data_IF_270425369511
#
_entry.id   IF_270425369511
#
_cell.length_a   1.000
_cell.length_b   1.000
_cell.length_c   1.000
_cell.angle_alpha   90.00
_cell.angle_beta   90.00
_cell.angle_gamma   90.00
#
_symmetry.space_group_name_H-M   'P 1'
#
loop_
_entity.id
_entity.type
_entity.pdbx_description
1 polymer ?
#
# COMPACT_ATOMS: atom_id res chain seq x y z
N UNK A 1 -7.27 -21.27 -2.27
CA UNK A 1 -8.72 -20.21 -1.16
C UNK A 1 -8.67 -20.40 0.49
N UNK A 2 -7.60 -19.80 0.44
CA UNK A 2 -7.61 -18.72 1.98
C UNK A 2 -6.30 -18.23 2.13
N UNK A 3 -6.12 -17.17 1.57
CA UNK A 3 -5.27 -15.87 1.49
C UNK A 3 -5.73 -14.66 1.77
N UNK A 4 -6.89 -14.14 1.77
CA UNK A 4 -7.74 -12.76 1.56
C UNK A 4 -8.23 -12.36 3.26
N UNK A 5 -7.96 -13.14 4.25
CA UNK A 5 -8.64 -12.69 5.57
C UNK A 5 -7.18 -12.22 6.58
N UNK A 6 -6.27 -11.71 6.08
CA UNK A 6 -5.12 -11.32 7.50
C UNK A 6 -4.85 -9.64 7.45
N UNK A 7 -5.87 -8.55 7.16
CA UNK A 7 -5.24 -7.40 7.22
C UNK A 7 -6.42 -6.67 8.39
N UNK A 8 -6.38 -7.86 8.94
CA UNK A 8 -7.91 -7.55 10.33
C UNK A 8 -7.24 -7.93 12.00
N UNK A 9 -6.84 -7.30 12.37
CA UNK A 9 -6.83 -7.60 14.15
C UNK A 9 -5.16 -8.29 14.40
N UNK A 10 -4.23 -7.15 14.16
CA UNK A 10 -3.31 -7.02 15.12
C UNK A 10 -3.24 -6.16 16.34
N UNK A 11 -4.29 -6.27 17.25
CA UNK A 11 -4.65 -5.49 18.21
C UNK A 11 -3.60 -6.27 19.02
N UNK A 12 -2.06 -5.89 19.20
CA UNK A 12 -1.36 -6.61 20.19
C UNK A 12 -1.73 -5.96 21.66
N UNK A 13 -2.54 -6.29 22.60
CA UNK A 13 -2.78 -6.65 23.55
C UNK A 13 -1.55 -6.74 24.63
N UNK A 14 -0.59 -6.23 24.79
CA UNK A 14 0.16 -6.53 25.73
C UNK A 14 0.29 -6.01 27.01
N UNK A 15 -0.72 -7.25 27.32
CA UNK A 15 -0.32 -7.86 29.25
C UNK A 15 0.68 -8.23 29.80
N UNK A 16 1.21 -7.04 29.90
CA UNK A 16 2.71 -7.41 30.58
C UNK A 16 2.22 -7.24 32.23
N UNK A 17 2.75 -8.72 33.09
CA UNK A 17 2.84 -8.74 34.09
C UNK A 17 3.38 -7.92 34.71
N UNK A 18 3.23 -6.78 35.58
CA UNK A 18 3.74 -6.05 36.78
C UNK A 18 4.32 -6.79 37.65
N UNK A 19 5.48 -7.84 37.27
CA UNK A 19 6.57 -8.46 38.13
C UNK A 19 7.80 -7.50 38.22
N UNK A 20 7.77 -7.43 39.92
CA UNK A 20 8.41 -6.33 40.55
C UNK A 20 9.86 -6.20 39.98
N UNK A 21 10.23 -5.18 39.47
CA UNK A 21 11.87 -5.15 38.14
C UNK A 21 12.70 -4.84 39.65
N UNK A 22 13.74 -5.59 40.13
CA UNK A 22 14.48 -5.01 40.72
C UNK A 22 15.71 -4.70 39.89
N UNK A 23 15.83 -3.23 39.78
CA UNK A 23 16.85 -2.93 38.54
C UNK A 23 18.42 -3.43 39.16
N UNK A 24 18.95 -4.20 38.26
CA UNK A 24 20.24 -4.61 38.76
C UNK A 24 20.81 -3.59 37.51
N UNK A 25 22.15 -2.63 37.53
CA UNK A 25 22.90 -2.30 37.33
C UNK A 25 23.55 -2.46 36.11
N UNK A 26 23.59 -3.97 36.02
CA UNK A 26 24.67 -4.55 35.33
C UNK A 26 24.10 -5.32 33.46
N UNK A 27 23.04 -4.83 33.54
CA UNK A 27 22.30 -5.35 32.11
C UNK A 27 21.69 -4.34 31.28
N UNK A 28 22.20 -2.94 31.26
CA UNK A 28 21.85 -1.93 30.25
C UNK A 28 21.84 -2.66 28.64
N UNK A 29 23.71 -3.15 28.84
CA UNK A 29 23.98 -3.05 27.33
C UNK A 29 23.70 -4.70 26.85
N UNK A 30 23.46 -5.54 27.57
CA UNK A 30 22.59 -6.91 26.79
C UNK A 30 21.08 -6.66 25.99
N UNK A 31 20.75 -5.95 26.66
CA UNK A 31 19.18 -5.73 26.28
C UNK A 31 18.83 -4.46 25.17
N UNK A 32 20.10 -3.59 24.88
CA UNK A 32 19.78 -3.08 23.73
C UNK A 32 20.69 -3.72 22.63
N UNK A 33 21.74 -4.60 22.68
CA UNK A 33 22.35 -5.49 22.08
C UNK A 33 21.31 -6.29 21.25
N UNK A 34 20.29 -7.26 22.25
CA UNK A 34 18.91 -7.99 21.40
C UNK A 34 17.83 -7.12 20.75
N UNK A 35 17.85 -5.84 21.16
CA UNK A 35 16.84 -4.62 20.53
C UNK A 35 17.63 -4.85 19.23
N UNK A 36 18.53 -4.18 19.13
CA UNK A 36 19.62 -4.12 17.72
C UNK A 36 19.15 -5.14 16.84
N UNK A 37 19.58 -6.41 17.04
CA UNK A 37 19.19 -8.09 16.44
C UNK A 37 18.23 -7.85 16.22
N UNK A 38 17.32 -7.57 16.72
CA UNK A 38 15.95 -8.30 16.39
C UNK A 38 15.61 -6.53 15.61
N UNK A 39 15.59 -5.92 15.76
CA UNK A 39 15.26 -4.42 14.70
C UNK A 39 16.22 -4.48 13.40
N UNK A 40 17.33 -5.28 13.17
CA UNK A 40 18.19 -5.47 12.10
C UNK A 40 17.36 -7.04 11.09
N UNK A 41 16.72 -7.89 12.00
CA UNK A 41 16.37 -9.01 11.65
C UNK A 41 14.80 -8.94 10.95
N UNK A 42 14.07 -7.85 11.32
CA UNK A 42 13.38 -7.00 10.97
C UNK A 42 13.00 -6.51 10.03
N UNK A 43 14.33 -5.77 9.70
CA UNK A 43 14.62 -4.79 8.20
C UNK A 43 14.87 -5.56 7.48
N UNK A 44 15.83 -6.88 7.52
CA UNK A 44 15.93 -7.92 6.57
C UNK A 44 14.61 -8.53 6.12
N UNK A 45 13.55 -9.36 7.13
CA UNK A 45 12.39 -9.61 6.98
C UNK A 45 11.32 -8.37 6.11
N UNK A 46 11.42 -6.96 6.24
CA UNK A 46 10.43 -6.47 5.66
C UNK A 46 11.10 -6.26 4.04
N UNK A 47 12.88 -6.30 3.68
CA UNK A 47 13.70 -6.15 2.92
C UNK A 47 12.71 -7.10 1.96
N UNK A 48 12.68 -8.39 2.32
CA UNK A 48 12.40 -9.85 1.59
C UNK A 48 11.23 -9.96 1.24
N UNK A 49 10.25 -9.20 2.34
CA UNK A 49 8.98 -10.24 2.02
C UNK A 49 8.50 -8.46 0.69
N UNK A 50 9.19 -7.27 0.82
CA UNK A 50 8.91 -6.30 -0.25
C UNK A 50 9.50 -6.67 -1.72
N UNK A 51 10.35 -7.68 -1.51
CA UNK A 51 11.13 -8.04 -2.61
C UNK A 51 10.27 -8.82 -3.34
N UNK A 52 9.63 -10.06 -2.44
CA UNK A 52 8.95 -10.76 -2.99
C UNK A 52 7.67 -10.40 -3.67
N UNK A 53 7.30 -9.03 -2.93
CA UNK A 53 5.59 -8.32 -3.65
C UNK A 53 6.27 -8.01 -4.25
N UNK A 54 7.01 -7.60 -5.42
CA UNK A 54 7.45 -6.99 -6.48
C UNK A 54 7.41 -8.08 -7.33
N UNK A 55 8.19 -9.11 -7.33
CA UNK A 55 8.12 -10.13 -7.99
C UNK A 55 7.12 -10.96 -8.22
N UNK A 56 5.84 -10.87 -7.24
CA UNK A 56 4.78 -11.51 -7.12
C UNK A 56 3.68 -10.65 -8.24
N UNK A 57 3.95 -9.07 -8.34
CA UNK A 57 3.44 -8.07 -9.13
C UNK A 57 3.89 -8.29 -10.81
N UNK A 58 4.64 -9.23 -11.22
CA UNK A 58 5.43 -9.76 -12.02
C UNK A 58 4.56 -10.89 -12.45
N UNK A 59 4.50 -12.06 -11.78
CA UNK A 59 4.61 -12.71 -12.08
C UNK A 59 2.78 -13.30 -12.01
N UNK A 60 2.50 -12.76 -10.96
CA UNK A 60 0.63 -13.32 -10.74
C UNK A 60 -0.08 -12.34 -11.53
N UNK A 61 -1.45 -12.90 -11.65
CA UNK A 61 -2.52 -12.16 -12.17
C UNK A 61 -2.91 -11.37 -11.90
N UNK A 62 -3.21 -9.58 -12.67
CA UNK A 62 -3.99 -8.33 -11.81
C UNK A 62 -5.16 -8.89 -11.57
N UNK A 63 -5.48 -8.60 -11.09
CA UNK A 63 -7.21 -8.71 -10.50
C UNK A 63 -7.53 -6.78 -10.80
N UNK A 64 -8.79 -7.18 -11.47
CA UNK A 64 -9.05 -5.85 -11.94
C UNK A 64 -10.67 -5.29 -11.07
N UNK A 65 -11.18 -6.12 -10.60
CA UNK A 65 -12.10 -5.85 -9.86
C UNK A 65 -12.32 -5.11 -9.34
N UNK A 66 -11.71 -5.21 -7.74
CA UNK A 66 -11.46 -4.83 -6.66
C UNK A 66 -10.23 -3.85 -6.45
N UNK A 67 -8.96 -4.53 -7.37
CA UNK A 67 -7.69 -3.63 -7.01
C UNK A 67 -7.64 -1.91 -6.67
N UNK A 68 -8.20 -1.36 -7.64
CA UNK A 68 -7.80 0.18 -7.36
C UNK A 68 -9.36 1.09 -6.95
N UNK A 69 -9.47 1.11 -5.77
CA UNK A 69 -10.05 1.79 -5.09
C UNK A 69 -8.82 2.72 -4.04
N UNK A 70 -8.95 4.42 -5.16
CA UNK A 70 -8.39 5.22 -4.43
C UNK A 70 -9.68 6.43 -3.64
N UNK A 71 -9.27 6.42 -2.31
CA UNK A 71 -9.94 7.67 -1.55
C UNK A 71 -10.96 6.96 -0.38
N UNK A 72 -10.71 6.98 0.61
CA UNK A 72 -11.55 6.19 1.97
C UNK A 72 -13.27 6.87 2.00
N UNK A 73 -13.20 7.47 1.09
CA UNK A 73 -15.07 8.00 1.70
C UNK A 73 -15.83 6.70 0.78
N UNK A 74 -16.25 6.09 2.06
CA UNK A 74 -17.29 5.17 2.39
C UNK A 74 -18.49 5.60 1.39
N UNK A 75 -18.34 6.79 0.85
CA UNK A 75 -19.85 7.53 0.22
C UNK A 75 -20.18 7.19 -1.40
N UNK A 76 -19.37 6.43 -2.04
CA UNK A 76 -19.17 6.04 -3.34
C UNK A 76 -19.39 4.52 -3.63
N UNK A 77 -20.79 3.98 -2.59
CA UNK A 77 -21.36 2.72 -2.57
C UNK A 77 -22.93 3.53 -3.19
N UNK A 78 -23.01 3.59 -4.08
CA UNK A 78 -23.75 4.16 -4.87
C UNK A 78 -23.95 3.42 -6.10
N UNK A 79 -22.93 2.19 -6.30
CA UNK A 79 -23.09 1.18 -7.68
C UNK A 79 -23.67 -0.27 -6.67
N UNK A 80 -24.44 -0.71 -6.73
CA UNK A 80 -25.16 -2.00 -7.63
C UNK A 80 -24.74 -3.12 -6.22
N UNK A 81 -25.26 -3.43 -5.06
CA UNK A 81 -25.08 -4.00 -4.20
C UNK A 81 -24.69 -5.64 -4.73
N UNK A 82 -24.65 -5.56 -6.38
CA UNK A 82 -23.88 -7.23 -6.55
C UNK A 82 -22.69 -6.88 -6.63
N UNK A 83 -21.73 -7.77 -6.32
CA UNK A 83 -20.17 -8.37 -6.54
C UNK A 83 -20.03 -8.37 -8.31
N UNK A 84 -18.66 -7.54 -8.57
CA UNK A 84 -18.88 -8.48 -10.02
C UNK A 84 -18.10 -9.46 -9.68
N UNK A 85 -18.28 -9.99 -11.16
CA UNK A 85 -17.13 -10.82 -11.15
C UNK A 85 -15.90 -11.52 -11.45
N UNK A 86 -15.19 -11.67 -10.56
CA UNK A 86 -13.96 -11.64 -10.77
C UNK A 86 -13.21 -11.87 -12.08
N UNK A 87 -12.39 -10.63 -12.28
CA UNK A 87 -11.84 -10.40 -13.59
C UNK A 87 -10.22 -10.50 -13.54
N UNK A 88 -9.68 -10.67 -14.01
CA UNK A 88 -7.95 -10.53 -14.15
C UNK A 88 -7.45 -10.24 -15.35
N UNK A 89 -5.95 -9.54 -15.15
CA UNK A 89 -5.16 -9.62 -16.78
C UNK A 89 -3.82 -10.51 -16.52
N UNK A 90 -3.59 -11.57 -17.32
CA UNK A 90 -2.73 -12.48 -17.19
C UNK A 90 -1.04 -11.08 -17.54
N UNK A 91 -0.39 -12.30 -17.20
CA UNK A 91 1.24 -11.67 -17.68
C UNK A 91 1.29 -11.40 -18.91
N UNK A 92 0.79 -12.17 -19.82
CA UNK A 92 0.38 -12.10 -20.88
C UNK A 92 0.01 -11.47 -21.75
N UNK A 93 -1.23 -10.69 -20.91
CA UNK A 93 -2.16 -10.06 -21.24
C UNK A 93 -3.50 -10.56 -21.97
N UNK A 94 -3.89 -11.68 -21.21
CA UNK A 94 -4.99 -12.52 -21.44
C UNK A 94 -6.22 -11.81 -20.51
N UNK A 95 -7.01 -11.75 -21.07
CA UNK A 95 -8.43 -11.26 -20.40
C UNK A 95 -9.58 -12.36 -19.53
N UNK A 96 -9.06 -12.75 -18.15
CA UNK A 96 -9.91 -13.34 -17.79
C UNK A 96 -11.20 -12.89 -17.04
N UNK A 97 -12.12 -13.50 -16.51
CA UNK A 97 -13.70 -13.42 -16.15
C UNK A 97 -14.30 -14.86 -15.53
N UNK A 98 -13.93 -14.86 -14.55
CA UNK A 98 -14.31 -15.79 -13.16
C UNK A 98 -13.28 -17.33 -13.82
N UNK A 99 -12.24 -16.79 -14.28
CA UNK A 99 -11.02 -17.73 -15.14
C UNK A 99 -11.56 -18.37 -15.89
N UNK A 100 -11.70 -17.40 -16.31
CA UNK A 100 -12.38 -18.04 -18.43
C UNK A 100 -12.07 -17.04 -19.13
N UNK A 101 -10.88 -17.16 -20.03
CA UNK A 101 -10.41 -16.21 -21.41
C UNK A 101 -11.35 -15.88 -22.18
N UNK A 102 -11.17 -14.66 -22.55
CA UNK A 102 -12.31 -14.42 -23.35
C UNK A 102 -11.25 -13.79 -24.61
N UNK A 103 -11.77 -13.98 -25.85
CA UNK A 103 -11.36 -14.09 -26.74
C UNK A 103 -10.85 -12.46 -27.38
N UNK A 104 -9.83 -12.55 -27.51
CA UNK A 104 -9.29 -11.15 -27.98
C UNK A 104 -8.28 -11.09 -28.73
N UNK A 105 -8.40 -9.68 -29.73
CA UNK A 105 -7.46 -9.41 -30.64
C UNK A 105 -5.73 -8.70 -29.75
N UNK A 106 -4.92 -8.93 -31.33
CA UNK A 106 -3.55 -8.27 -31.11
C UNK A 106 -3.66 -6.97 -30.49
N UNK A 107 -4.26 -5.94 -30.66
CA UNK A 107 -4.31 -4.84 -30.50
C UNK A 107 -4.97 -4.64 -28.79
N UNK A 108 -6.36 -5.15 -28.73
CA UNK A 108 -6.74 -5.54 -27.80
C UNK A 108 -5.90 -5.99 -26.43
N UNK A 109 -4.98 -7.29 -26.63
CA UNK A 109 -4.13 -7.14 -26.11
C UNK A 109 -2.56 -6.65 -25.62
N UNK A 110 -2.34 -5.99 -26.46
CA UNK A 110 -1.67 -4.89 -26.37
C UNK A 110 -2.16 -4.01 -25.30
N UNK A 111 -3.60 -3.43 -25.31
CA UNK A 111 -3.86 -2.31 -24.37
C UNK A 111 -3.83 -2.65 -23.32
N UNK A 112 -4.38 -4.03 -22.97
CA UNK A 112 -4.30 -4.91 -21.71
C UNK A 112 -3.24 -5.16 -20.87
N UNK A 113 -2.33 -5.18 -21.97
CA UNK A 113 -0.56 -5.07 -21.43
C UNK A 113 -0.41 -3.81 -20.74
N UNK A 114 -0.42 -3.00 -21.44
CA UNK A 114 -0.36 -1.42 -21.38
C UNK A 114 -1.01 -1.12 -19.82
N UNK A 115 -2.24 -1.25 -20.02
CA UNK A 115 -3.04 -0.87 -19.05
C UNK A 115 -2.23 -1.77 -16.74
N UNK A 116 -2.30 -2.90 -17.65
CA UNK A 116 -1.60 -3.79 -16.69
C UNK A 116 -0.22 -3.37 -16.07
N UNK A 117 0.56 -2.70 -17.00
CA UNK A 117 1.94 -2.15 -16.77
C UNK A 117 1.98 -1.23 -15.94
N UNK A 118 0.80 -0.12 -16.32
CA UNK A 118 0.39 1.31 -15.66
C UNK A 118 0.29 1.11 -13.85
N UNK A 119 -0.72 -0.31 -13.68
CA UNK A 119 -1.76 -0.59 -12.55
C UNK A 119 -0.22 -0.90 -11.62
N UNK A 120 0.75 -1.87 -12.35
CA UNK A 120 2.18 -2.04 -11.87
C UNK A 120 3.08 -0.95 -10.95
N UNK A 121 3.04 -0.07 -12.08
CA UNK A 121 3.87 1.13 -11.57
C UNK A 121 3.51 1.87 -10.48
N UNK A 122 2.03 1.83 -10.31
CA UNK A 122 1.57 2.42 -9.37
C UNK A 122 1.42 1.57 -7.96
N UNK A 123 1.75 0.26 -8.27
CA UNK A 123 1.79 -1.01 -7.00
C UNK A 123 2.93 -1.11 -6.08
N UNK A 124 4.23 -0.75 -7.12
CA UNK A 124 5.87 -0.70 -7.29
C UNK A 124 6.11 1.10 -6.03
N UNK A 125 5.50 1.96 -6.95
CA UNK A 125 5.50 3.06 -5.91
C UNK A 125 4.66 3.17 -4.44
N UNK A 126 3.48 2.25 -4.46
CA UNK A 126 3.26 2.21 -3.20
C UNK A 126 4.52 1.18 -2.25
N UNK A 127 4.37 0.50 -3.09
CA UNK A 127 5.70 -1.02 -1.77
C UNK A 127 6.66 0.00 -1.79
N UNK A 128 7.03 1.12 -2.60
CA UNK A 128 8.66 1.64 -2.49
C UNK A 128 8.33 2.72 -1.18
N UNK A 129 6.90 3.73 -0.97
CA UNK A 129 6.47 4.46 -0.09
C UNK A 129 6.84 3.73 1.29
N UNK A 130 5.91 2.21 1.09
CA UNK A 130 5.77 1.33 2.39
C UNK A 130 6.98 0.40 2.74
N UNK A 131 7.88 0.76 2.10
CA UNK A 131 9.93 0.44 2.61
C UNK A 131 10.28 1.77 3.12
N UNK A 132 10.46 2.76 2.23
CA UNK A 132 10.73 3.79 3.49
C UNK A 132 10.39 4.13 4.35
N UNK A 133 8.81 4.07 4.73
CA UNK A 133 8.04 4.76 5.75
C UNK A 133 8.18 3.32 7.08
N UNK A 134 8.20 1.99 6.66
CA UNK A 134 8.72 0.84 7.28
C UNK A 134 9.91 1.34 8.54
N UNK A 135 10.86 1.24 7.63
CA UNK A 135 12.14 1.83 7.62
C UNK A 135 12.49 3.08 8.69
N UNK A 136 12.02 4.23 8.10
CA UNK A 136 11.88 5.11 8.84
C UNK A 136 11.36 4.90 10.28
N UNK A 137 10.33 3.88 10.50
CA UNK A 137 9.65 3.87 11.46
C UNK A 137 10.73 3.07 12.79
N UNK A 138 11.60 2.29 11.90
CA UNK A 138 12.28 1.35 13.14
C UNK A 138 13.67 1.88 13.44
N UNK A 139 14.07 3.20 12.21
CA UNK A 139 15.54 3.91 12.76
C UNK A 139 14.70 5.08 14.15
N UNK A 140 13.54 5.06 14.05
CA UNK A 140 13.03 5.79 15.14
C UNK A 140 13.17 5.07 16.13
N UNK A 141 12.74 3.47 16.58
CA UNK A 141 12.83 3.08 17.77
C UNK A 141 14.17 2.98 18.16
N UNK A 142 15.41 3.02 17.21
CA UNK A 142 16.79 2.40 17.48
C UNK A 142 17.48 3.60 18.28
N UNK A 143 17.17 5.00 17.10
CA UNK A 143 17.60 6.24 18.15
C UNK A 143 16.79 6.50 19.65
N UNK A 144 15.99 6.47 20.53
CA UNK A 144 14.83 6.52 20.80
C UNK A 144 14.57 6.03 21.90
N UNK A 145 14.79 4.95 22.10
CA UNK A 145 14.02 4.12 23.52
C UNK A 145 14.44 4.97 24.83
N UNK A 146 15.33 6.20 24.98
CA UNK A 146 15.57 6.96 26.19
C UNK A 146 14.89 8.13 25.61
N UNK A 147 14.76 8.65 24.38
CA UNK A 147 14.20 10.05 24.44
C UNK A 147 12.41 9.55 24.20
N UNK A 148 11.89 8.62 23.61
CA UNK A 148 10.67 8.19 23.92
C UNK A 148 9.90 8.36 25.35
N UNK A 149 10.61 8.16 26.26
CA UNK A 149 10.00 8.32 27.61
C UNK A 149 9.69 10.08 28.11
N UNK A 150 10.68 10.86 27.58
CA UNK A 150 10.50 12.24 27.54
C UNK A 150 10.05 12.98 26.88
N UNK A 151 9.90 12.20 25.38
CA UNK A 151 9.30 13.05 24.43
C UNK A 151 7.84 12.91 24.60
N UNK A 152 7.44 11.31 24.80
CA UNK A 152 5.95 11.29 25.40
C UNK A 152 5.29 12.11 26.40
N UNK A 153 5.81 13.18 27.25
CA UNK A 153 5.56 13.54 28.18
C UNK A 153 5.34 15.66 27.53
N UNK A 154 6.00 15.55 26.42
CA UNK A 154 6.03 17.12 25.67
C UNK A 154 5.24 17.01 24.25
N UNK A 155 4.61 16.13 23.77
CA UNK A 155 4.02 15.77 22.34
C UNK A 155 5.08 15.69 21.09
N UNK A 156 6.13 16.49 21.67
CA UNK A 156 7.55 16.51 20.47
C UNK A 156 7.64 15.25 19.52
N UNK A 157 7.37 14.31 19.94
CA UNK A 157 7.78 12.63 19.49
C UNK A 157 6.12 12.96 18.52
N UNK A 158 5.05 12.95 18.68
CA UNK A 158 3.92 13.00 17.87
C UNK A 158 4.42 13.70 16.69
N UNK A 159 4.41 15.08 16.55
CA UNK A 159 5.05 16.46 15.86
C UNK A 159 6.30 15.48 15.35
N UNK A 160 6.62 14.96 15.27
CA UNK A 160 8.19 14.84 14.97
C UNK A 160 8.00 13.67 13.83
N UNK A 161 7.17 12.45 14.80
CA UNK A 161 6.37 11.45 13.45
C UNK A 161 5.71 11.88 12.24
N UNK A 162 4.69 12.61 12.82
CA UNK A 162 3.74 13.55 11.99
C UNK A 162 4.42 14.16 10.67
N UNK A 163 5.72 15.36 10.80
CA UNK A 163 6.40 16.04 10.13
C UNK A 163 7.27 14.57 9.09
N UNK A 164 7.95 13.36 9.62
CA UNK A 164 8.70 12.89 9.22
C UNK A 164 7.70 11.70 8.26
N UNK A 165 6.50 11.69 8.44
CA UNK A 165 5.58 10.88 7.47
C UNK A 165 5.00 11.96 6.25
N UNK A 166 4.80 13.01 6.69
CA UNK A 166 4.14 14.20 5.83
C UNK A 166 5.53 14.25 4.62
N UNK A 167 6.98 14.44 5.51
CA UNK A 167 8.00 14.63 4.73
C UNK A 167 8.34 13.53 3.40
N UNK A 168 8.12 12.28 4.05
CA UNK A 168 8.73 11.07 3.28
C UNK A 168 7.35 10.72 2.48
N UNK A 169 5.87 10.23 3.16
CA UNK A 169 4.85 9.65 2.66
C UNK A 169 3.93 10.47 1.51
N UNK A 170 4.24 11.99 1.95
CA UNK A 170 2.86 12.87 0.99
C UNK A 170 4.16 13.20 -0.67
N UNK A 171 4.84 13.09 -0.57
CA UNK A 171 5.40 13.52 -2.51
C UNK A 171 5.11 11.89 -3.04
N UNK A 172 5.10 10.51 -2.58
CA UNK A 172 5.11 9.55 -3.29
C UNK A 172 3.57 9.07 -3.28
N UNK A 173 2.48 9.19 -2.43
CA UNK A 173 1.15 9.51 -2.59
C UNK A 173 0.61 10.24 -4.05
N UNK A 174 1.29 11.80 -4.01
CA UNK A 174 1.36 12.74 -4.94
C UNK A 174 1.53 12.60 -6.10
N UNK A 175 2.56 11.60 -6.26
CA UNK A 175 2.98 11.00 -7.81
C UNK A 175 2.00 10.00 -8.18
N UNK A 176 1.40 9.33 -7.28
CA UNK A 176 0.45 8.22 -7.67
C UNK A 176 -0.62 9.24 -7.69
N UNK A 177 -1.66 10.22 -7.31
CA UNK A 177 -2.30 10.74 -7.91
C UNK A 177 -1.87 11.31 -8.96
N UNK A 178 -0.94 11.36 -9.48
CA UNK A 178 -0.76 12.25 -11.26
C UNK A 178 -0.34 11.06 -12.29
N UNK A 179 -0.23 9.92 -11.38
CA UNK A 179 -0.83 8.87 -12.64
C UNK A 179 -2.40 8.72 -12.64
N UNK A 180 -3.04 8.76 -11.85
CA UNK A 180 -4.68 8.46 -12.41
C UNK A 180 -5.40 8.76 -13.56
N UNK A 181 -5.08 10.13 -14.09
CA UNK A 181 -5.87 10.59 -15.44
C UNK A 181 -5.22 9.62 -16.40
N UNK A 182 -3.86 9.30 -16.22
CA UNK A 182 -3.42 8.58 -17.70
C UNK A 182 -3.92 6.83 -17.93
N UNK A 183 -4.32 6.39 -16.20
CA UNK A 183 -4.74 5.44 -15.57
C UNK A 183 -5.84 5.14 -16.00
N UNK A 184 -6.62 6.21 -15.98
CA UNK A 184 -8.32 6.15 -16.14
C UNK A 184 -8.53 6.52 -18.31
N UNK A 185 -7.79 7.43 -18.02
CA UNK A 185 -7.88 7.24 -19.92
C UNK A 185 -7.65 5.97 -20.80
N UNK A 186 -6.54 5.05 -20.67
CA UNK A 186 -6.36 3.69 -20.91
C UNK A 186 -7.44 3.06 -19.81
N UNK A 187 -8.18 2.79 -19.03
CA UNK A 187 -9.05 1.83 -18.68
C UNK A 187 -10.43 2.25 -19.27
N UNK A 188 -10.74 3.62 -20.18
CA UNK A 188 -11.73 4.06 -20.78
C UNK A 188 -11.85 3.81 -22.07
N UNK A 189 -10.66 3.50 -22.96
CA UNK A 189 -10.02 3.06 -23.94
C UNK A 189 -10.27 1.54 -24.20
N UNK A 190 -9.62 0.68 -23.05
CA UNK A 190 -10.12 -0.65 -22.73
C UNK A 190 -11.38 -1.15 -22.80
N UNK A 191 -12.58 -0.41 -21.86
CA UNK A 191 -13.54 -0.17 -21.72
C UNK A 191 -14.68 0.12 -23.52
N UNK A 192 -13.75 1.14 -24.26
CA UNK A 192 -14.47 1.08 -25.16
C UNK A 192 -14.15 -0.08 -26.20
N UNK A 193 -12.80 -0.49 -26.53
CA UNK A 193 -12.18 -1.36 -27.46
C UNK A 193 -12.73 -3.11 -27.05
N UNK A 194 -12.63 -3.55 -25.30
CA UNK A 194 -13.54 -4.48 -24.53
C UNK A 194 -14.61 -4.33 -24.48
N UNK A 195 -15.71 -4.64 -24.89
CA UNK A 195 -17.21 -4.48 -23.68
C UNK A 195 -17.27 -4.81 -22.86
N UNK A 196 -16.65 -6.56 -22.71
CA UNK A 196 -16.69 -7.18 -21.38
C UNK A 196 -15.30 -6.75 -20.03
N UNK A 197 -14.55 -5.56 -20.66
CA UNK A 197 -14.08 -5.22 -19.63
C UNK A 197 -14.26 -4.00 -19.14
N UNK A 198 -15.84 -3.14 -19.49
CA UNK A 198 -16.60 -1.92 -19.14
C UNK A 198 -17.07 -2.19 -17.74
N UNK A 199 -17.56 -2.99 -17.27
CA UNK A 199 -17.73 -3.24 -16.04
C UNK A 199 -16.99 -3.29 -14.88
N UNK A 200 -15.81 -2.97 -15.24
CA UNK A 200 -14.42 -2.66 -14.57
C UNK A 200 -13.89 -1.32 -14.94
N UNK A 201 -14.21 -0.78 -15.73
CA UNK A 201 -13.74 0.68 -16.04
C UNK A 201 -14.28 1.78 -15.34
N UNK A 202 -14.04 1.63 -13.59
CA UNK A 202 -14.76 2.39 -12.29
C UNK A 202 -13.83 3.64 -12.16
N UNK A 203 -12.59 4.46 -12.45
CA UNK A 203 -11.93 5.61 -12.57
C UNK A 203 -12.80 6.68 -13.20
N UNK A 204 -13.08 7.77 -12.38
CA UNK A 204 -13.96 8.85 -12.96
C UNK A 204 -12.96 10.23 -13.37
N UNK A 205 -13.72 10.98 -13.78
CA UNK A 205 -12.46 12.04 -14.27
C UNK A 205 -11.84 13.28 -13.14
N UNK A 206 -12.94 12.67 -11.68
CA UNK A 206 -12.40 14.24 -10.54
C UNK A 206 -11.56 12.91 -9.66
N UNK A 207 -11.35 11.40 -9.92
CA UNK A 207 -10.67 10.96 -9.17
C UNK A 207 -9.18 11.73 -8.36
N UNK A 208 -8.27 11.92 -9.31
CA UNK A 208 -7.22 12.51 -9.48
C UNK A 208 -7.23 13.63 -8.55
N UNK A 209 -8.25 14.25 -8.88
CA UNK A 209 -8.72 15.93 -7.83
C UNK A 209 -8.56 15.32 -6.47
N UNK A 210 -9.38 14.19 -6.57
CA UNK A 210 -10.09 14.10 -5.34
C UNK A 210 -8.87 13.49 -4.28
N UNK A 211 -7.76 12.22 -4.80
CA UNK A 211 -6.89 12.22 -4.24
C UNK A 211 -5.83 13.19 -4.11
N UNK A 212 -5.81 14.41 -4.83
CA UNK A 212 -4.37 15.04 -4.60
C UNK A 212 -5.42 16.25 -3.32
N UNK A 213 -6.83 16.13 -3.25
CA UNK A 213 -7.53 17.13 -1.90
C UNK A 213 -7.05 16.17 -0.59
N UNK A 214 -7.09 15.05 -0.81
CA UNK A 214 -7.05 14.02 0.17
C UNK A 214 -5.60 14.22 0.33
N UNK A 215 -4.62 14.41 -0.22
CA UNK A 215 -2.90 14.37 0.38
C UNK A 215 -2.84 15.37 0.98
N UNK A 216 -3.20 16.50 0.47
CA UNK A 216 -3.40 18.02 0.61
C UNK A 216 -3.53 18.19 1.76
N UNK A 217 -5.20 17.18 2.22
CA UNK A 217 -5.47 17.74 3.77
C UNK A 217 -4.67 17.25 4.67
N UNK A 218 -4.61 15.33 4.36
CA UNK A 218 -3.86 14.61 5.28
C UNK A 218 -2.48 14.69 5.66
N UNK A 219 -1.40 15.40 4.75
CA UNK A 219 -0.16 15.60 4.52
C UNK A 219 0.17 17.25 4.65
N UNK A 220 -1.09 18.22 4.36
CA UNK A 220 -0.69 19.38 4.45
C UNK A 220 0.25 19.99 3.40
N UNK A 221 0.42 19.63 2.49
CA UNK A 221 1.37 19.49 1.21
C UNK A 221 0.56 20.69 0.46
N UNK A 222 1.49 21.69 0.52
CA UNK A 222 0.70 23.42 -0.06
C UNK A 222 1.72 22.95 -1.63
#
# INVERSE_FOLDING_TARGET
MRFVRLCASAALAICLPLSAWSASPGNDGSIRSEIRRDLDDARREIRTDLARARADLETENLDVGNSLRFGGDDRSTKTSDTPLPKAEITPQGDFLVENRAFAIDAAQRRQLLAYRGMVLDVARAGIDIGEVTALAAMDSVDRGVFSLLVGAMTGRLERRIERSVRDTVGPGVALICDRLPALRDAQQQLAADLPEFRPYARLEADDSASCRREVQREFAIR
#
